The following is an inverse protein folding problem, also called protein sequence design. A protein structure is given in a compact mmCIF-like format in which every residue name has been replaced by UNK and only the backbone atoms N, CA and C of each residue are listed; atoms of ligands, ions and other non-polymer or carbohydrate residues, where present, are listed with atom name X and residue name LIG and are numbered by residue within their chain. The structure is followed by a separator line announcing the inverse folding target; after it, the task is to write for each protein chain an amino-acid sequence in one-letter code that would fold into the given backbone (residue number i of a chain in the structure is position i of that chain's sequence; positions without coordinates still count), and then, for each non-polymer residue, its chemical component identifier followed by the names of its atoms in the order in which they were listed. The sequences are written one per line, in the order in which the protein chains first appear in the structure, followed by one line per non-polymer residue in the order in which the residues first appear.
data_IF_178645788591
#
_entry.id   IF_178645788591
#
_cell.length_a   1.000
_cell.length_b   1.000
_cell.length_c   1.000
_cell.angle_alpha   90.00
_cell.angle_beta   90.00
_cell.angle_gamma   90.00
#
_symmetry.space_group_name_H-M   'P 1'
#
loop_
_entity.id
_entity.type
_entity.pdbx_description
1 polymer ?
2 polymer ?
3 non-polymer ?
4 non-polymer ?
5 non-polymer ?
6 non-polymer ?
7 water ?
#
# COMPACT_ATOMS: atom_id res chain seq x y z
N UNK A 1 2.63 15.84 19.35
CA UNK A 1 2.82 16.18 17.92
C UNK A 1 4.09 17.00 17.73
N UNK A 2 5.14 16.35 17.18
CA UNK A 2 6.39 17.04 16.92
C UNK A 2 6.23 18.15 15.88
N UNK A 3 5.17 18.09 15.05
CA UNK A 3 4.92 19.08 14.02
C UNK A 3 3.78 20.01 14.39
N UNK A 4 3.40 20.04 15.67
CA UNK A 4 2.24 20.80 16.07
C UNK A 4 2.41 22.29 15.94
N UNK A 5 3.65 22.80 16.07
CA UNK A 5 3.86 24.24 15.98
C UNK A 5 3.98 24.75 14.54
N UNK A 6 4.02 23.87 13.53
CA UNK A 6 4.18 24.33 12.15
C UNK A 6 2.83 24.39 11.45
N UNK A 7 2.68 25.42 10.61
CA UNK A 7 1.44 25.65 9.86
C UNK A 7 1.15 24.49 8.94
N UNK A 8 -0.13 24.19 8.76
CA UNK A 8 -0.52 23.12 7.83
C UNK A 8 0.05 23.36 6.45
N UNK A 9 -0.08 24.60 5.94
CA UNK A 9 0.41 24.89 4.58
C UNK A 9 1.91 24.66 4.46
N UNK A 10 2.68 25.03 5.49
CA UNK A 10 4.13 24.84 5.49
C UNK A 10 4.51 23.36 5.52
N UNK A 11 3.77 22.55 6.28
CA UNK A 11 3.99 21.11 6.29
C UNK A 11 3.79 20.51 4.90
N UNK A 12 2.75 20.96 4.20
CA UNK A 12 2.50 20.49 2.84
C UNK A 12 3.61 20.94 1.91
N UNK A 13 3.99 22.22 2.00
CA UNK A 13 5.05 22.74 1.15
C UNK A 13 6.36 21.99 1.38
N UNK A 14 6.71 21.74 2.64
CA UNK A 14 7.95 21.03 2.96
C UNK A 14 7.86 19.55 2.59
N UNK A 15 6.66 18.95 2.68
CA UNK A 15 6.48 17.61 2.14
C UNK A 15 6.85 17.56 0.67
N UNK A 16 6.40 18.57 -0.11
CA UNK A 16 6.69 18.62 -1.54
C UNK A 16 8.19 18.81 -1.77
N UNK A 17 8.84 19.61 -0.94
CA UNK A 17 10.28 19.77 -1.01
C UNK A 17 11.00 18.47 -0.70
N UNK A 18 10.58 17.79 0.37
CA UNK A 18 11.20 16.53 0.76
C UNK A 18 11.10 15.49 -0.34
N UNK A 19 9.95 15.43 -1.02
CA UNK A 19 9.81 14.53 -2.15
C UNK A 19 10.87 14.81 -3.22
N UNK A 20 11.07 16.08 -3.56
CA UNK A 20 12.08 16.46 -4.55
C UNK A 20 13.48 16.10 -4.09
N UNK A 21 13.76 16.22 -2.80
CA UNK A 21 15.06 15.85 -2.24
C UNK A 21 15.19 14.36 -1.99
N UNK A 22 14.16 13.56 -2.32
CA UNK A 22 14.12 12.14 -2.00
C UNK A 22 14.40 11.91 -0.51
N UNK A 23 13.79 12.74 0.33
CA UNK A 23 13.83 12.60 1.78
C UNK A 23 12.49 12.12 2.32
N UNK A 24 12.21 10.82 2.12
CA UNK A 24 10.84 10.33 2.32
C UNK A 24 10.49 10.18 3.79
N UNK A 25 11.45 9.91 4.67
CA UNK A 25 11.15 9.93 6.09
C UNK A 25 10.68 11.31 6.52
N UNK A 26 11.40 12.35 6.09
CA UNK A 26 10.96 13.73 6.32
C UNK A 26 9.58 13.96 5.71
N UNK A 27 9.42 13.61 4.44
CA UNK A 27 8.15 13.75 3.75
C UNK A 27 7.02 13.13 4.56
N UNK A 28 7.26 11.93 5.10
CA UNK A 28 6.25 11.23 5.88
C UNK A 28 5.93 11.96 7.18
N UNK A 29 6.95 12.49 7.85
CA UNK A 29 6.68 13.17 9.12
C UNK A 29 5.91 14.46 8.89
N UNK A 30 6.19 15.14 7.77
CA UNK A 30 5.49 16.38 7.43
C UNK A 30 4.02 16.07 7.17
N UNK A 31 3.76 15.00 6.40
CA UNK A 31 2.38 14.66 6.08
C UNK A 31 1.63 14.15 7.31
N UNK A 32 2.30 13.42 8.20
CA UNK A 32 1.69 13.04 9.46
C UNK A 32 1.27 14.29 10.23
N UNK A 33 2.16 15.28 10.30
CA UNK A 33 1.83 16.51 10.96
C UNK A 33 0.65 17.21 10.31
N UNK A 34 0.59 17.21 8.98
CA UNK A 34 -0.54 17.78 8.25
C UNK A 34 -1.85 17.07 8.60
N UNK A 35 -1.86 15.72 8.58
CA UNK A 35 -3.07 14.97 8.93
C UNK A 35 -3.54 15.32 10.34
N UNK A 36 -2.62 15.42 11.27
CA UNK A 36 -2.97 15.64 12.67
C UNK A 36 -3.44 17.06 12.94
N UNK A 37 -3.33 17.96 11.95
CA UNK A 37 -4.05 19.23 12.02
C UNK A 37 -5.56 19.04 12.05
N UNK A 38 -6.06 17.88 11.61
CA UNK A 38 -7.44 17.53 11.79
C UNK A 38 -8.36 17.90 10.64
N UNK A 39 -7.87 18.61 9.63
CA UNK A 39 -8.68 18.90 8.48
C UNK A 39 -8.62 17.73 7.49
N UNK A 40 -9.65 17.61 6.68
CA UNK A 40 -9.63 16.58 5.66
C UNK A 40 -8.53 16.92 4.64
N UNK A 41 -8.07 15.91 3.90
CA UNK A 41 -6.99 16.04 2.92
C UNK A 41 -7.55 16.16 1.51
N UNK A 42 -6.97 17.05 0.71
CA UNK A 42 -7.28 17.13 -0.70
C UNK A 42 -6.74 15.89 -1.45
N UNK A 43 -7.10 15.73 -2.71
CA UNK A 43 -6.60 14.64 -3.53
C UNK A 43 -5.07 14.70 -3.61
N UNK A 44 -4.51 15.88 -3.87
CA UNK A 44 -3.06 16.02 -3.95
C UNK A 44 -2.43 15.69 -2.61
N UNK A 45 -3.06 16.12 -1.52
CA UNK A 45 -2.49 15.87 -0.19
C UNK A 45 -2.57 14.39 0.21
N UNK A 46 -3.65 13.71 -0.15
CA UNK A 46 -3.70 12.27 0.04
C UNK A 46 -2.62 11.57 -0.74
N UNK A 47 -2.32 12.05 -1.94
CA UNK A 47 -1.30 11.38 -2.73
C UNK A 47 0.09 11.63 -2.15
N UNK A 48 0.30 12.80 -1.55
CA UNK A 48 1.55 13.05 -0.83
C UNK A 48 1.73 12.12 0.35
N UNK A 49 0.67 11.95 1.14
CA UNK A 49 0.68 11.04 2.29
C UNK A 49 1.04 9.63 1.85
N UNK A 50 0.38 9.14 0.79
CA UNK A 50 0.59 7.79 0.31
C UNK A 50 2.01 7.59 -0.24
N UNK A 51 2.49 8.51 -1.08
CA UNK A 51 3.85 8.41 -1.64
C UNK A 51 4.89 8.38 -0.53
N UNK A 52 4.76 9.26 0.46
CA UNK A 52 5.74 9.34 1.53
C UNK A 52 5.87 7.99 2.24
N UNK A 53 4.77 7.45 2.72
CA UNK A 53 4.86 6.25 3.53
C UNK A 53 5.17 5.02 2.68
N UNK A 54 4.71 4.98 1.42
CA UNK A 54 5.03 3.86 0.55
C UNK A 54 6.54 3.75 0.35
N UNK A 55 7.19 4.90 0.19
CA UNK A 55 8.64 4.90 0.04
C UNK A 55 9.31 4.44 1.32
N UNK A 56 8.88 4.98 2.47
CA UNK A 56 9.48 4.59 3.73
C UNK A 56 9.34 3.09 3.93
N UNK A 57 8.10 2.57 3.85
CA UNK A 57 7.87 1.17 4.15
C UNK A 57 8.50 0.29 3.07
N UNK A 58 8.58 0.82 1.84
CA UNK A 58 9.27 0.11 0.77
C UNK A 58 10.71 -0.23 1.12
N UNK A 59 11.45 0.74 1.65
CA UNK A 59 12.81 0.48 2.09
C UNK A 59 12.91 -0.60 3.17
N UNK A 60 12.04 -0.53 4.17
CA UNK A 60 12.02 -1.52 5.25
C UNK A 60 11.65 -2.93 4.75
N UNK A 61 10.67 -3.02 3.84
CA UNK A 61 10.26 -4.33 3.33
C UNK A 61 11.41 -4.96 2.55
N UNK A 62 12.09 -4.16 1.74
CA UNK A 62 13.22 -4.64 0.98
C UNK A 62 14.32 -5.10 1.91
N UNK A 63 14.60 -4.30 2.96
CA UNK A 63 15.61 -4.70 3.94
C UNK A 63 15.20 -5.99 4.64
N UNK A 64 13.92 -6.09 5.04
CA UNK A 64 13.43 -7.25 5.76
C UNK A 64 13.61 -8.53 4.92
N UNK A 65 13.30 -8.46 3.63
CA UNK A 65 13.40 -9.64 2.78
C UNK A 65 14.84 -10.13 2.71
N UNK A 66 15.79 -9.20 2.51
CA UNK A 66 17.21 -9.53 2.50
C UNK A 66 17.60 -10.27 3.77
N UNK A 67 17.20 -9.71 4.92
CA UNK A 67 17.55 -10.27 6.22
C UNK A 67 16.84 -11.60 6.45
N UNK A 68 15.57 -11.71 6.04
CA UNK A 68 14.83 -12.95 6.26
C UNK A 68 15.42 -14.06 5.42
N UNK A 69 15.89 -13.72 4.22
CA UNK A 69 16.52 -14.69 3.33
C UNK A 69 17.85 -15.18 3.92
N UNK A 70 18.65 -14.27 4.45
CA UNK A 70 19.88 -14.65 5.13
C UNK A 70 19.57 -15.57 6.31
N UNK A 71 18.54 -15.23 7.09
CA UNK A 71 18.17 -16.00 8.27
C UNK A 71 17.76 -17.41 7.89
N UNK A 72 16.93 -17.54 6.85
CA UNK A 72 16.45 -18.85 6.42
C UNK A 72 17.62 -19.75 6.04
N UNK A 73 18.62 -19.20 5.35
CA UNK A 73 19.78 -19.98 4.95
C UNK A 73 20.57 -20.44 6.17
N UNK A 74 20.81 -19.52 7.10
CA UNK A 74 21.55 -19.86 8.31
C UNK A 74 20.90 -21.01 9.06
N UNK A 75 19.61 -21.20 8.87
CA UNK A 75 18.87 -22.28 9.51
C UNK A 75 18.77 -23.52 8.62
N UNK A 76 19.36 -23.49 7.42
CA UNK A 76 19.34 -24.66 6.55
C UNK A 76 20.27 -25.74 7.09
N UNK A 77 19.93 -27.00 6.81
CA UNK A 77 20.80 -28.12 7.14
C UNK A 77 22.19 -27.91 6.57
N UNK A 78 23.19 -27.84 7.45
CA UNK A 78 24.58 -27.69 7.05
C UNK A 78 25.24 -26.39 7.47
N UNK A 79 24.49 -25.43 8.01
CA UNK A 79 25.03 -24.12 8.31
C UNK A 79 25.95 -24.15 9.54
N UNK A 80 26.75 -23.08 9.67
CA UNK A 80 27.58 -22.84 10.85
C UNK A 80 26.92 -21.68 11.60
N UNK A 81 26.23 -22.00 12.70
CA UNK A 81 25.43 -21.02 13.42
C UNK A 81 26.25 -19.78 13.77
N UNK A 82 25.84 -18.65 13.21
CA UNK A 82 26.52 -17.38 13.46
C UNK A 82 26.12 -16.74 14.79
N UNK A 83 25.19 -17.37 15.53
CA UNK A 83 24.67 -16.79 16.75
C UNK A 83 23.36 -16.07 16.50
N UNK A 84 22.92 -15.29 17.47
CA UNK A 84 21.59 -14.66 17.43
C UNK A 84 21.49 -13.44 16.55
N UNK A 85 22.57 -13.04 15.87
CA UNK A 85 22.66 -11.67 15.36
C UNK A 85 21.74 -11.45 14.16
N UNK A 86 21.68 -12.43 13.25
CA UNK A 86 20.79 -12.31 12.10
C UNK A 86 19.35 -12.17 12.57
N UNK A 87 18.88 -13.07 13.45
CA UNK A 87 17.52 -13.00 13.97
C UNK A 87 17.27 -11.67 14.65
N UNK A 88 18.17 -11.24 15.53
CA UNK A 88 18.01 -9.99 16.26
C UNK A 88 17.87 -8.82 15.30
N UNK A 89 18.69 -8.79 14.25
CA UNK A 89 18.65 -7.62 13.38
C UNK A 89 17.43 -7.68 12.45
N UNK A 90 17.06 -8.88 11.97
CA UNK A 90 15.78 -9.00 11.27
C UNK A 90 14.63 -8.52 12.16
N UNK A 91 14.64 -8.91 13.43
CA UNK A 91 13.61 -8.47 14.36
C UNK A 91 13.60 -6.95 14.51
N UNK A 92 14.79 -6.32 14.54
CA UNK A 92 14.87 -4.86 14.67
C UNK A 92 14.16 -4.18 13.53
N UNK A 93 14.47 -4.59 12.30
CA UNK A 93 13.90 -4.01 11.09
C UNK A 93 12.43 -4.34 10.99
N UNK A 94 12.08 -5.56 11.34
CA UNK A 94 10.67 -5.95 11.37
C UNK A 94 9.86 -5.08 12.33
N UNK A 95 10.42 -4.83 13.52
CA UNK A 95 9.74 -4.00 14.50
C UNK A 95 9.57 -2.57 13.96
N UNK A 96 10.57 -2.04 13.27
CA UNK A 96 10.44 -0.69 12.76
C UNK A 96 9.41 -0.63 11.63
N UNK A 97 9.35 -1.67 10.81
CA UNK A 97 8.31 -1.76 9.78
C UNK A 97 6.92 -1.77 10.39
N UNK A 98 6.73 -2.60 11.40
CA UNK A 98 5.43 -2.73 12.04
C UNK A 98 5.00 -1.39 12.64
N UNK A 99 5.95 -0.66 13.21
CA UNK A 99 5.61 0.65 13.76
C UNK A 99 5.17 1.64 12.71
N UNK A 100 5.83 1.63 11.53
CA UNK A 100 5.42 2.50 10.44
C UNK A 100 4.00 2.12 9.99
N UNK A 101 3.75 0.82 9.85
CA UNK A 101 2.41 0.37 9.48
C UNK A 101 1.38 0.81 10.52
N UNK A 102 1.71 0.64 11.80
CA UNK A 102 0.81 1.04 12.88
C UNK A 102 0.58 2.55 12.87
N UNK A 103 1.60 3.32 12.51
CA UNK A 103 1.42 4.77 12.44
C UNK A 103 0.40 5.14 11.39
N UNK A 104 0.62 4.65 10.18
CA UNK A 104 -0.30 4.87 9.09
C UNK A 104 -1.71 4.44 9.47
N UNK A 105 -1.85 3.18 9.92
CA UNK A 105 -3.17 2.70 10.37
C UNK A 105 -3.78 3.60 11.44
N UNK A 106 -2.96 4.15 12.34
CA UNK A 106 -3.47 5.10 13.32
C UNK A 106 -4.01 6.37 12.68
N UNK A 107 -3.35 6.85 11.62
CA UNK A 107 -3.85 8.07 10.98
C UNK A 107 -5.16 7.78 10.27
N UNK A 108 -5.27 6.61 9.63
CA UNK A 108 -6.52 6.26 8.96
C UNK A 108 -7.64 6.13 9.97
N UNK A 109 -7.38 5.50 11.10
CA UNK A 109 -8.40 5.30 12.12
C UNK A 109 -8.68 6.53 12.97
N UNK A 110 -7.71 7.45 13.10
CA UNK A 110 -7.92 8.69 13.85
C UNK A 110 -7.49 9.92 13.03
N UNK A 111 -8.34 10.43 12.12
CA UNK A 111 -9.74 10.07 11.90
C UNK A 111 -10.05 10.21 10.42
N UNK A 112 -9.08 9.85 9.59
CA UNK A 112 -9.23 10.12 8.15
C UNK A 112 -10.43 9.38 7.57
N UNK A 113 -10.54 8.08 7.83
CA UNK A 113 -11.58 7.27 7.21
C UNK A 113 -12.95 7.74 7.66
N UNK A 114 -13.13 7.96 8.96
CA UNK A 114 -14.46 8.30 9.46
C UNK A 114 -14.94 9.63 8.88
N UNK A 115 -14.06 10.53 8.50
CA UNK A 115 -14.47 11.80 7.92
C UNK A 115 -14.49 11.80 6.38
N UNK A 116 -14.18 10.68 5.74
CA UNK A 116 -14.12 10.56 4.28
C UNK A 116 -15.45 10.03 3.76
N UNK A 117 -16.19 10.90 3.07
CA UNK A 117 -17.51 10.54 2.57
C UNK A 117 -17.57 10.39 1.07
N UNK A 118 -16.72 11.12 0.36
CA UNK A 118 -16.65 10.99 -1.08
C UNK A 118 -15.95 9.70 -1.45
N UNK A 119 -16.42 9.06 -2.52
CA UNK A 119 -15.87 7.78 -2.97
C UNK A 119 -14.37 7.87 -3.19
N UNK A 120 -13.90 8.94 -3.84
CA UNK A 120 -12.48 9.07 -4.15
C UNK A 120 -11.63 9.13 -2.89
N UNK A 121 -12.09 9.81 -1.85
CA UNK A 121 -11.36 9.79 -0.59
C UNK A 121 -11.57 8.49 0.19
N UNK A 122 -12.81 8.02 0.33
CA UNK A 122 -13.00 6.88 1.20
C UNK A 122 -12.37 5.62 0.63
N UNK A 123 -12.53 5.39 -0.68
CA UNK A 123 -11.84 4.28 -1.33
C UNK A 123 -10.32 4.40 -1.19
N UNK A 124 -9.76 5.60 -1.37
CA UNK A 124 -8.31 5.76 -1.24
C UNK A 124 -7.82 5.28 0.12
N UNK A 125 -8.49 5.70 1.19
CA UNK A 125 -8.00 5.40 2.53
C UNK A 125 -8.26 3.95 2.89
N UNK A 126 -9.37 3.38 2.40
CA UNK A 126 -9.64 1.98 2.70
C UNK A 126 -8.64 1.07 1.98
N UNK A 127 -8.28 1.43 0.74
CA UNK A 127 -7.18 0.74 0.06
C UNK A 127 -5.91 0.84 0.88
N UNK A 128 -5.58 2.04 1.35
CA UNK A 128 -4.39 2.20 2.18
C UNK A 128 -4.46 1.30 3.41
N UNK A 129 -5.62 1.25 4.08
CA UNK A 129 -5.74 0.37 5.24
C UNK A 129 -5.45 -1.07 4.85
N UNK A 130 -6.00 -1.53 3.73
CA UNK A 130 -5.70 -2.90 3.29
C UNK A 130 -4.22 -3.09 2.95
N UNK A 131 -3.64 -2.09 2.32
CA UNK A 131 -2.21 -2.14 1.98
C UNK A 131 -1.35 -2.34 3.23
N UNK A 132 -1.60 -1.56 4.28
CA UNK A 132 -0.71 -1.58 5.42
C UNK A 132 -0.95 -2.82 6.28
N UNK A 133 -2.18 -3.33 6.36
CA UNK A 133 -2.35 -4.67 6.95
C UNK A 133 -1.69 -5.74 6.09
N UNK A 134 -1.64 -5.55 4.78
CA UNK A 134 -0.90 -6.48 3.92
C UNK A 134 0.61 -6.47 4.23
N UNK A 135 1.19 -5.31 4.53
CA UNK A 135 2.62 -5.30 4.80
C UNK A 135 2.88 -5.88 6.17
N UNK A 136 1.95 -5.68 7.08
CA UNK A 136 1.99 -6.41 8.33
C UNK A 136 1.89 -7.90 8.08
N UNK A 137 0.97 -8.31 7.20
CA UNK A 137 0.77 -9.74 6.97
C UNK A 137 2.01 -10.39 6.43
N UNK A 138 2.80 -9.64 5.64
CA UNK A 138 3.98 -10.19 4.99
C UNK A 138 5.02 -10.66 6.00
N UNK A 139 5.02 -10.08 7.20
CA UNK A 139 6.01 -10.42 8.22
C UNK A 139 5.40 -11.13 9.40
N UNK A 140 4.11 -11.41 9.36
CA UNK A 140 3.38 -11.99 10.48
C UNK A 140 3.58 -13.51 10.54
N UNK A 141 3.71 -14.04 11.77
CA UNK A 141 3.81 -15.47 12.01
C UNK A 141 2.99 -16.00 13.21
N UNK A 142 2.27 -15.16 13.96
CA UNK A 142 1.67 -15.59 15.22
C UNK A 142 0.17 -15.38 15.45
N UNK A 144 -0.36 -14.22 15.03
CA UNK A 144 -1.80 -13.95 14.83
C UNK A 144 -1.99 -13.44 13.40
N UNK A 145 -1.30 -14.09 12.47
CA UNK A 145 -1.38 -13.71 11.08
C UNK A 145 -2.83 -13.74 10.59
N UNK A 146 -3.70 -14.56 11.18
CA UNK A 146 -5.01 -14.75 10.58
C UNK A 146 -5.88 -13.52 10.71
N UNK A 147 -5.84 -12.85 11.86
CA UNK A 147 -6.66 -11.66 12.07
C UNK A 147 -6.11 -10.49 11.28
N UNK A 148 -4.78 -10.39 11.17
CA UNK A 148 -4.20 -9.35 10.31
C UNK A 148 -4.67 -9.53 8.87
N UNK A 149 -4.57 -10.76 8.36
CA UNK A 149 -5.03 -11.02 7.00
C UNK A 149 -6.49 -10.64 6.82
N UNK A 150 -7.35 -11.00 7.78
CA UNK A 150 -8.76 -10.70 7.62
C UNK A 150 -9.01 -9.20 7.73
N UNK A 151 -8.19 -8.49 8.50
CA UNK A 151 -8.30 -7.02 8.52
C UNK A 151 -7.97 -6.42 7.16
N UNK A 152 -6.90 -6.91 6.53
CA UNK A 152 -6.60 -6.49 5.17
C UNK A 152 -7.77 -6.80 4.25
N UNK A 153 -8.09 -8.08 4.25
CA UNK A 153 -9.30 -8.47 3.37
C UNK A 153 -10.56 -7.55 3.54
N UNK A 154 -10.85 -7.26 4.81
CA UNK A 154 -12.05 -6.52 5.12
C UNK A 154 -11.97 -5.11 4.55
N UNK A 155 -10.82 -4.47 4.72
CA UNK A 155 -10.64 -3.11 4.23
C UNK A 155 -10.71 -3.08 2.71
N UNK A 156 -10.03 -4.02 2.06
CA UNK A 156 -10.05 -4.05 0.61
C UNK A 156 -11.45 -4.31 0.09
N UNK A 157 -12.19 -5.19 0.76
CA UNK A 157 -13.51 -5.55 0.28
C UNK A 157 -14.48 -4.37 0.40
N UNK A 158 -14.38 -3.60 1.49
CA UNK A 158 -15.26 -2.44 1.62
C UNK A 158 -14.91 -1.42 0.56
N UNK A 159 -13.62 -1.25 0.28
CA UNK A 159 -13.19 -0.36 -0.76
C UNK A 159 -13.68 -0.83 -2.11
N UNK A 160 -13.61 -2.15 -2.35
CA UNK A 160 -14.06 -2.68 -3.64
C UNK A 160 -15.53 -2.37 -3.83
N UNK A 161 -16.33 -2.63 -2.79
CA UNK A 161 -17.78 -2.49 -2.93
C UNK A 161 -18.13 -1.05 -3.29
N UNK A 162 -17.52 -0.08 -2.60
CA UNK A 162 -17.79 1.33 -2.87
C UNK A 162 -17.31 1.69 -4.27
N UNK A 163 -16.13 1.22 -4.67
CA UNK A 163 -15.56 1.60 -5.95
C UNK A 163 -16.45 1.11 -7.06
N UNK A 164 -17.01 -0.08 -6.92
CA UNK A 164 -17.81 -0.65 -7.98
C UNK A 164 -19.16 0.04 -8.10
N UNK A 165 -19.70 0.58 -7.01
CA UNK A 165 -20.96 1.32 -7.11
C UNK A 165 -20.74 2.75 -7.59
N UNK A 166 -19.67 3.40 -7.15
CA UNK A 166 -19.53 4.84 -7.30
C UNK A 166 -18.49 5.29 -8.34
N UNK A 167 -17.67 4.41 -8.87
CA UNK A 167 -16.58 4.84 -9.75
C UNK A 167 -16.67 4.09 -11.06
N UNK A 168 -16.25 4.72 -12.15
CA UNK A 168 -16.24 4.01 -13.42
C UNK A 168 -15.09 3.03 -13.45
N UNK A 169 -15.17 2.04 -14.34
CA UNK A 169 -14.19 0.94 -14.30
C UNK A 169 -12.79 1.35 -14.62
N UNK A 170 -12.59 2.52 -15.22
CA UNK A 170 -11.27 3.02 -15.55
C UNK A 170 -10.70 3.94 -14.48
N UNK A 171 -11.45 4.27 -13.44
CA UNK A 171 -10.99 5.17 -12.43
C UNK A 171 -9.67 4.68 -11.86
N UNK A 172 -8.60 5.48 -11.92
CA UNK A 172 -7.28 5.00 -11.50
C UNK A 172 -7.25 4.50 -10.08
N UNK A 173 -8.02 5.12 -9.16
CA UNK A 173 -8.05 4.65 -7.77
C UNK A 173 -8.64 3.24 -7.73
N UNK A 174 -9.78 3.04 -8.39
CA UNK A 174 -10.41 1.72 -8.50
C UNK A 174 -9.47 0.67 -9.09
N UNK A 175 -8.72 1.04 -10.14
CA UNK A 175 -7.82 0.09 -10.78
C UNK A 175 -6.69 -0.31 -9.85
N UNK A 176 -6.08 0.68 -9.20
CA UNK A 176 -5.00 0.41 -8.27
C UNK A 176 -5.44 -0.42 -7.07
N UNK A 177 -6.65 -0.18 -6.58
CA UNK A 177 -7.21 -1.03 -5.53
C UNK A 177 -7.33 -2.47 -5.99
N UNK A 178 -7.90 -2.68 -7.18
CA UNK A 178 -8.08 -4.05 -7.67
C UNK A 178 -6.74 -4.73 -7.90
N UNK A 179 -5.78 -4.03 -8.49
CA UNK A 179 -4.40 -4.52 -8.58
C UNK A 179 -3.92 -5.04 -7.24
N UNK A 180 -3.98 -4.19 -6.20
CA UNK A 180 -3.44 -4.57 -4.88
C UNK A 180 -4.26 -5.70 -4.25
N UNK A 181 -5.60 -5.67 -4.37
CA UNK A 181 -6.40 -6.72 -3.78
C UNK A 181 -6.08 -8.04 -4.48
N UNK A 182 -5.80 -7.89 -5.76
CA UNK A 182 -5.36 -9.12 -6.55
C UNK A 182 -4.07 -9.82 -6.03
N UNK A 183 -3.10 -8.95 -5.71
CA UNK A 183 -1.85 -9.49 -5.17
C UNK A 183 -2.07 -10.01 -3.75
N UNK A 184 -2.91 -9.33 -2.95
CA UNK A 184 -3.34 -9.89 -1.69
C UNK A 184 -3.82 -11.33 -1.85
N UNK A 185 -4.78 -11.53 -2.77
CA UNK A 185 -5.33 -12.87 -2.99
C UNK A 185 -4.25 -13.87 -3.33
N UNK A 186 -3.30 -13.47 -4.19
CA UNK A 186 -2.36 -14.42 -4.74
C UNK A 186 -1.34 -14.86 -3.71
N UNK A 187 -0.81 -13.91 -2.95
CA UNK A 187 0.40 -14.00 -2.12
C UNK A 187 0.12 -14.09 -0.63
N UNK A 188 -0.97 -13.51 -0.17
CA UNK A 188 -1.29 -13.41 1.24
C UNK A 188 -2.39 -14.38 1.63
N UNK A 189 -3.45 -14.40 0.84
CA UNK A 189 -4.58 -15.28 1.06
C UNK A 189 -4.41 -16.65 0.40
N UNK A 190 -3.34 -16.86 -0.35
CA UNK A 190 -3.14 -18.10 -1.11
C UNK A 190 -4.40 -18.46 -1.90
N UNK A 191 -4.92 -17.47 -2.63
CA UNK A 191 -6.08 -17.66 -3.50
C UNK A 191 -5.68 -17.21 -4.89
N UNK A 192 -4.79 -17.95 -5.54
CA UNK A 192 -4.33 -17.49 -6.86
C UNK A 192 -5.44 -17.41 -7.89
N UNK A 193 -6.41 -18.30 -7.83
CA UNK A 193 -7.47 -18.25 -8.83
C UNK A 193 -8.36 -17.04 -8.65
N UNK A 194 -8.63 -16.65 -7.41
CA UNK A 194 -9.30 -15.38 -7.14
C UNK A 194 -8.50 -14.20 -7.68
N UNK A 195 -7.19 -14.20 -7.39
CA UNK A 195 -6.30 -13.15 -7.89
C UNK A 195 -6.35 -13.04 -9.40
N UNK A 196 -6.25 -14.17 -10.11
CA UNK A 196 -6.30 -14.12 -11.57
C UNK A 196 -7.67 -13.65 -12.05
N UNK A 197 -8.73 -14.20 -11.48
CA UNK A 197 -10.06 -13.76 -11.90
C UNK A 197 -10.21 -12.28 -11.70
N UNK A 198 -9.83 -11.76 -10.54
CA UNK A 198 -10.04 -10.34 -10.30
C UNK A 198 -9.28 -9.50 -11.32
N UNK A 199 -8.03 -9.84 -11.57
CA UNK A 199 -7.19 -9.06 -12.48
C UNK A 199 -7.70 -9.10 -13.92
N UNK A 200 -8.20 -10.25 -14.36
CA UNK A 200 -8.74 -10.32 -15.73
C UNK A 200 -10.01 -9.50 -15.88
N UNK A 201 -10.97 -9.72 -14.98
CA UNK A 201 -12.21 -8.96 -15.03
C UNK A 201 -11.95 -7.46 -14.91
N UNK A 202 -11.03 -7.06 -14.03
CA UNK A 202 -10.73 -5.63 -13.87
C UNK A 202 -10.17 -5.04 -15.16
N UNK A 203 -9.25 -5.74 -15.78
CA UNK A 203 -8.65 -5.30 -17.04
C UNK A 203 -9.71 -5.19 -18.14
N UNK A 204 -10.51 -6.23 -18.32
CA UNK A 204 -11.49 -6.26 -19.39
C UNK A 204 -12.57 -5.19 -19.20
N UNK A 205 -12.99 -4.95 -17.97
CA UNK A 205 -14.05 -3.96 -17.77
C UNK A 205 -13.52 -2.54 -18.00
N UNK A 206 -12.28 -2.29 -17.61
CA UNK A 206 -11.60 -1.04 -17.97
C UNK A 206 -11.45 -0.91 -19.49
N UNK A 207 -11.01 -1.98 -20.13
CA UNK A 207 -10.73 -1.91 -21.57
C UNK A 207 -11.97 -1.44 -22.31
N UNK A 208 -13.13 -1.90 -21.88
CA UNK A 208 -14.35 -1.59 -22.57
C UNK A 208 -14.85 -0.21 -22.25
N UNK A 209 -14.24 0.46 -21.28
CA UNK A 209 -14.62 1.82 -20.96
C UNK A 209 -13.59 2.86 -21.35
N UNK A 210 -12.49 2.45 -21.98
CA UNK A 210 -11.47 3.43 -22.38
C UNK A 210 -12.04 4.46 -23.34
N UNK A 211 -13.01 4.05 -24.15
CA UNK A 211 -13.53 4.92 -25.20
C UNK A 211 -14.17 6.19 -24.63
N UNK A 212 -14.55 6.20 -23.34
CA UNK A 212 -15.15 7.39 -22.77
C UNK A 212 -14.14 8.45 -22.32
N UNK A 213 -12.84 8.15 -22.37
CA UNK A 213 -11.83 8.97 -21.72
C UNK A 213 -11.18 9.98 -22.65
N UNK A 214 -10.68 11.07 -22.04
CA UNK A 214 -9.76 11.97 -22.70
C UNK A 214 -8.39 11.33 -22.87
N UNK A 215 -7.56 11.94 -23.71
CA UNK A 215 -6.20 11.46 -23.90
C UNK A 215 -5.47 11.32 -22.57
N UNK A 216 -5.63 12.27 -21.66
CA UNK A 216 -4.84 12.23 -20.44
C UNK A 216 -5.37 11.17 -19.48
N UNK A 217 -6.69 11.06 -19.36
CA UNK A 217 -7.28 10.02 -18.53
C UNK A 217 -6.99 8.65 -19.11
N UNK A 218 -6.99 8.52 -20.44
CA UNK A 218 -6.55 7.29 -21.09
C UNK A 218 -5.17 6.87 -20.60
N UNK A 219 -4.22 7.81 -20.60
CA UNK A 219 -2.87 7.49 -20.15
C UNK A 219 -2.85 7.01 -18.70
N UNK A 220 -3.54 7.72 -17.80
CA UNK A 220 -3.58 7.33 -16.38
C UNK A 220 -4.14 5.93 -16.22
N UNK A 221 -5.22 5.59 -16.92
CA UNK A 221 -5.83 4.26 -16.74
C UNK A 221 -4.98 3.15 -17.38
N UNK A 222 -4.49 3.36 -18.59
CA UNK A 222 -3.76 2.27 -19.22
C UNK A 222 -2.47 1.96 -18.47
N UNK A 223 -1.87 2.97 -17.82
CA UNK A 223 -0.69 2.76 -16.99
C UNK A 223 -0.94 1.68 -15.95
N UNK A 224 -2.09 1.75 -15.27
CA UNK A 224 -2.35 0.78 -14.23
C UNK A 224 -2.88 -0.50 -14.86
N UNK A 225 -3.61 -0.39 -15.98
CA UNK A 225 -4.02 -1.60 -16.67
C UNK A 225 -2.83 -2.47 -17.03
N UNK A 226 -1.72 -1.84 -17.42
CA UNK A 226 -0.51 -2.59 -17.79
C UNK A 226 0.08 -3.34 -16.59
N UNK A 227 -0.01 -2.75 -15.39
CA UNK A 227 0.40 -3.47 -14.19
C UNK A 227 -0.43 -4.73 -13.98
N UNK A 228 -1.75 -4.61 -14.15
CA UNK A 228 -2.61 -5.79 -14.10
C UNK A 228 -2.14 -6.85 -15.08
N UNK A 229 -1.88 -6.45 -16.32
CA UNK A 229 -1.41 -7.37 -17.35
C UNK A 229 -0.06 -7.99 -17.00
N UNK A 230 0.87 -7.18 -16.46
CA UNK A 230 2.17 -7.70 -16.04
C UNK A 230 2.00 -8.86 -15.07
N UNK A 231 1.17 -8.67 -14.05
CA UNK A 231 0.93 -9.75 -13.10
C UNK A 231 0.31 -10.95 -13.80
N UNK A 232 -0.74 -10.74 -14.58
CA UNK A 232 -1.40 -11.86 -15.25
C UNK A 232 -0.41 -12.68 -16.07
N UNK A 233 0.53 -12.01 -16.73
CA UNK A 233 1.55 -12.72 -17.50
C UNK A 233 2.37 -13.67 -16.63
N UNK A 234 2.78 -13.21 -15.45
CA UNK A 234 3.53 -14.06 -14.54
C UNK A 234 2.68 -15.20 -13.93
N UNK A 235 1.38 -14.99 -13.81
CA UNK A 235 0.51 -15.90 -13.08
C UNK A 235 -0.12 -16.97 -13.97
N UNK A 236 0.02 -16.86 -15.28
CA UNK A 236 -0.76 -17.71 -16.22
C UNK A 236 0.06 -18.29 -17.37
N UNK B 1 12.92 -12.39 -3.15
CA UNK B 1 11.59 -12.84 -3.53
C UNK B 1 11.10 -12.10 -4.78
N UNK B 2 10.40 -12.80 -5.66
CA UNK B 2 9.77 -12.15 -6.80
C UNK B 2 8.57 -11.36 -6.29
N UNK B 3 8.59 -10.05 -6.53
CA UNK B 3 7.56 -9.15 -6.05
C UNK B 3 6.61 -8.78 -7.19
N UNK B 4 5.31 -8.96 -6.98
CA UNK B 4 4.35 -8.63 -8.02
C UNK B 4 4.06 -7.13 -8.03
N UNK B 5 3.48 -6.68 -9.13
CA UNK B 5 3.16 -5.29 -9.31
C UNK B 5 2.05 -4.85 -8.37
N UNK B 6 2.33 -3.79 -7.62
CA UNK B 6 1.28 -3.12 -6.86
C UNK B 6 1.32 -1.62 -7.11
N UNK B 7 0.30 -0.93 -6.63
CA UNK B 7 0.11 0.45 -7.04
C UNK B 7 1.26 1.32 -6.51
N UNK B 8 1.57 2.41 -7.21
CA UNK B 8 2.47 3.40 -6.67
C UNK B 8 3.94 2.99 -6.65
N UNK B 9 4.77 3.75 -5.93
CA UNK B 9 6.23 3.59 -6.04
C UNK B 9 6.77 2.38 -5.27
N UNK B 10 8.06 2.12 -5.49
CA UNK B 10 8.82 1.05 -4.84
C UNK B 10 9.99 1.53 -3.97
X LIG C 1 -7.28 -23.24 -12.23
X LIG D 1 8.76 -9.87 15.44
X LIG E 1 19.97 -5.45 16.34
X LIG F 1 20.85 -18.20 17.93
X LIG F 1 21.76 -18.08 19.01
X LIG F 1 19.42 -17.97 18.43
X LIG F 1 19.46 -17.40 19.72
X LIG F 1 18.64 -17.09 17.47
X LIG F 1 18.78 -17.51 16.12
X LIG F 1 20.93 -19.20 17.48
X LIG F 1 21.10 -17.47 17.16
X LIG F 1 22.66 -18.29 18.70
X LIG F 1 18.93 -18.95 18.48
X LIG F 1 19.87 -16.51 19.67
X LIG F 1 18.97 -16.05 17.57
X LIG F 1 17.58 -17.12 17.74
X LIG F 1 19.11 -16.76 15.58
X LIG G 1 -2.75 14.85 -7.51
X LIG G 1 -2.21 17.46 -8.31
X LIG G 1 -1.56 12.29 -8.66
X LIG G 1 -0.77 10.81 -10.56
X LIG G 1 -0.32 8.69 -8.82
X LIG G 1 -0.81 9.89 -8.34
X LIG G 1 -0.43 13.01 -7.90
X LIG G 1 -0.40 14.34 -7.50
X LIG G 1 0.77 14.70 -6.82
X LIG G 1 1.71 13.69 -6.62
X LIG G 1 3.07 13.75 -5.91
X LIG G 1 -1.43 15.25 -7.73
X LIG G 1 -3.80 15.75 -7.71
X LIG G 1 -3.52 17.05 -8.11
X LIG G 1 -1.16 16.56 -8.11
X LIG G 1 -1.03 10.96 -9.20
X LIG G 1 -0.27 9.60 -11.05
X LIG G 1 -0.05 8.55 -10.17
X LIG G 1 3.91 12.57 -5.95
X LIG G 1 3.45 14.78 -5.31
X LIG G 1 1.05 12.28 -7.35
X LIG G 1 -2.93 13.99 -7.25
X LIG G 1 -2.03 18.33 -8.57
X LIG G 1 -1.85 12.83 -9.37
X LIG G 1 -2.28 12.13 -8.08
X LIG G 1 -0.92 11.52 -11.13
X LIG G 1 -0.16 7.98 -8.23
X LIG G 1 -0.98 10.00 -7.42
X LIG G 1 0.90 15.56 -6.49
X LIG G 1 -4.68 15.48 -7.58
X LIG G 1 -4.22 17.66 -8.24
X LIG G 1 -0.28 16.84 -8.25
X LIG G 1 -0.10 9.50 -11.96
X LIG G 1 0.27 7.74 -10.50
X LIG G 1 3.65 11.85 -6.36
X LIG G 1 4.69 12.58 -5.55
X LIG G 1 2.94 15.49 -5.29
#
# INVERSE_FOLDING_TARGET
GAMGSMERASLIQKAKLAEQAERYEDMAAFMKGAVEKGEELSCEERNLLSVAYKNVVGGQRAAWRVLSSIEQKSNEEGSEEKGPEVREYREKVETELQGVCDTVLGLLDSHLIKEAGDAESRVFYLKMKGDYYRYLAEVATGDDKKRIIDSARSAYQEAMDISKKEMPPTNPIRLGLALNFSVFHYEIANSPEEAISLAKTTFDEAMADLHTLSEDSYKDSTLIMQLLRDNLTLWTADNAGEEGGEAPQEPQS
KLMFKTEGPDSD
MG MG
MG MG
CL CL
GOL C1 O1 C2 O2 C3 O3 H11 H12 HO1 H2 HO2 H31 H32 HO3
K6W C10 C13 C15 C17 C20 C21 C02 C03 C04 C05 C06 C09 C11 C12 C14 C16 C18 C19 N07 N08 S01 H101 H131 H152 H151 H171 H201 H211 H041 H111 H121 H141 H181 H191 H071 H1 H081
#
